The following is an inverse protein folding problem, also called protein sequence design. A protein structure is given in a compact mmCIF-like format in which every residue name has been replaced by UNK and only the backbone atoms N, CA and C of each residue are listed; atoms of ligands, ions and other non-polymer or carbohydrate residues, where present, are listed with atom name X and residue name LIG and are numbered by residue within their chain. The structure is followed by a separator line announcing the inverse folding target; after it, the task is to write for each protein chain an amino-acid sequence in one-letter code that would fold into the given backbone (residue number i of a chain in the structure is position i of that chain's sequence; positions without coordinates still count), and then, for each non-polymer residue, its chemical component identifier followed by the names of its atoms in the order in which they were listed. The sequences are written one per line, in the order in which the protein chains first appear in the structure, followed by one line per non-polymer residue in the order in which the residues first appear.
data_IF_908001963726
#
_entry.id   IF_908001963726
#
_cell.length_a   1.000
_cell.length_b   1.000
_cell.length_c   1.000
_cell.angle_alpha   90.00
_cell.angle_beta   90.00
_cell.angle_gamma   90.00
#
_symmetry.space_group_name_H-M   'P 1'
#
loop_
_entity.id
_entity.type
_entity.pdbx_description
1 polymer ?
#
# COMPACT_ATOMS: atom_id res chain seq x y z
N UNK A 1 14.38 11.81 -8.44
CA UNK A 1 13.49 10.86 -7.73
C UNK A 1 13.68 11.47 -6.26
N UNK A 2 13.30 11.43 -6.02
CA UNK A 2 12.81 12.37 -4.10
C UNK A 2 11.85 11.45 -3.60
N UNK A 3 12.19 11.41 -2.07
CA UNK A 3 11.56 10.43 -1.00
C UNK A 3 11.33 11.04 -0.10
N UNK A 4 10.09 11.73 0.56
CA UNK A 4 10.51 12.68 2.15
C UNK A 4 8.59 12.05 2.67
N UNK A 5 8.65 12.70 3.64
CA UNK A 5 7.58 12.29 4.50
C UNK A 5 6.73 13.02 4.05
N UNK A 6 5.36 12.48 4.53
CA UNK A 6 4.04 12.93 3.95
C UNK A 6 3.49 14.24 4.85
N UNK A 7 3.40 15.18 4.32
CA UNK A 7 2.26 16.21 4.78
C UNK A 7 0.94 16.46 4.43
N UNK A 8 0.23 16.63 5.12
CA UNK A 8 -1.24 17.09 5.37
C UNK A 8 -1.93 17.80 3.82
N UNK A 9 -0.97 18.12 3.42
CA UNK A 9 -1.60 19.49 2.25
C UNK A 9 -1.21 18.03 1.03
N UNK A 10 -0.39 16.97 1.08
CA UNK A 10 -0.26 16.53 -0.56
C UNK A 10 -1.68 15.40 -0.24
N UNK A 11 -2.76 15.33 0.17
CA UNK A 11 -4.20 14.55 0.71
C UNK A 11 -4.50 14.76 -0.37
N UNK A 12 -4.12 15.96 -0.98
CA UNK A 12 -5.19 16.16 -2.32
C UNK A 12 -4.95 15.14 -3.51
N UNK A 13 -3.52 15.10 -4.06
CA UNK A 13 -2.76 14.58 -5.30
C UNK A 13 -2.55 13.05 -4.64
N UNK A 14 -2.68 13.12 -3.16
CA UNK A 14 -3.18 10.88 -2.66
C UNK A 14 -4.53 10.60 -3.13
N UNK A 15 -5.37 11.39 -3.12
CA UNK A 15 -6.61 10.76 -3.10
C UNK A 15 -6.56 10.72 -4.67
N UNK A 16 -5.90 11.57 -5.34
CA UNK A 16 -5.98 11.68 -7.22
C UNK A 16 -5.12 10.21 -7.57
N UNK A 17 -4.27 9.97 -6.84
CA UNK A 17 -3.61 8.63 -7.04
C UNK A 17 -4.41 7.27 -6.70
N UNK A 18 -5.01 7.68 -5.68
CA UNK A 18 -6.03 6.68 -5.10
C UNK A 18 -6.99 6.35 -5.76
N UNK A 19 -7.65 7.49 -6.37
CA UNK A 19 -8.97 7.42 -7.21
C UNK A 19 -9.01 6.64 -8.20
N UNK A 20 -8.02 5.81 -9.18
CA UNK A 20 -7.53 5.36 -9.74
C UNK A 20 -8.00 3.85 -9.44
N UNK A 21 -7.20 3.42 -8.52
CA UNK A 21 -7.52 2.64 -7.60
C UNK A 21 -8.67 1.74 -7.19
N UNK A 22 -9.25 2.76 -6.43
CA UNK A 22 -10.81 2.54 -6.46
C UNK A 22 -11.82 2.68 -7.14
N UNK A 23 -12.34 3.05 -8.52
CA UNK A 23 -12.85 3.40 -9.35
C UNK A 23 -12.77 2.11 -10.68
N UNK A 24 -11.38 2.13 -10.87
CA UNK A 24 -10.77 1.46 -11.93
C UNK A 24 -10.29 -0.22 -11.78
N UNK A 25 -9.93 -0.46 -10.73
CA UNK A 25 -9.26 -1.66 -9.95
C UNK A 25 -9.96 -2.25 -9.16
N UNK A 26 -9.50 -3.67 -8.32
CA UNK A 26 -9.56 -4.14 -7.77
C UNK A 26 -8.64 -4.59 -6.57
N UNK A 27 -7.68 -3.44 -7.19
CA UNK A 27 -6.49 -3.84 -5.86
C UNK A 27 -6.89 -3.16 -4.41
N UNK A 28 -7.80 -2.04 -4.60
CA UNK A 28 -9.00 -1.45 -3.08
C UNK A 28 -10.14 -1.85 -3.48
N UNK A 29 -10.67 -2.24 -2.35
CA UNK A 29 -11.82 -3.05 -2.21
C UNK A 29 -12.65 -1.85 -1.49
N UNK A 30 -12.30 -0.70 -1.65
CA UNK A 30 -12.86 0.54 -1.30
C UNK A 30 -14.26 0.81 -2.86
N UNK A 31 -15.07 0.92 -2.66
CA UNK A 31 -16.40 1.78 -3.64
C UNK A 31 -16.38 2.77 -3.99
N UNK A 32 -16.34 3.96 -2.64
CA UNK A 32 -15.75 4.90 -2.95
C UNK A 32 -15.10 5.69 -2.75
N UNK A 33 -14.87 6.99 -3.46
CA UNK A 33 -13.58 6.96 -3.04
C UNK A 33 -13.24 8.39 -1.83
N UNK A 34 -11.93 7.80 -1.06
CA UNK A 34 -12.78 9.11 0.07
C UNK A 34 -12.31 10.15 -0.24
N UNK A 35 -13.03 11.64 0.46
CA UNK A 35 -12.77 12.91 1.04
C UNK A 35 -11.34 13.07 0.70
N UNK A 36 -10.92 14.51 0.60
CA UNK A 36 -9.69 14.78 1.04
C UNK A 36 -9.79 15.24 2.24
N UNK A 37 -10.41 15.30 2.79
CA UNK A 37 -10.51 15.77 4.17
C UNK A 37 -9.93 13.77 5.15
N UNK A 38 -11.16 12.99 4.54
CA UNK A 38 -10.90 11.61 5.17
C UNK A 38 -9.39 11.51 4.84
N UNK A 39 -8.96 11.75 3.97
CA UNK A 39 -7.60 10.93 3.42
C UNK A 39 -6.55 11.82 4.53
N UNK A 40 -6.78 13.55 4.61
CA UNK A 40 -6.05 14.09 6.09
C UNK A 40 -6.28 13.52 6.87
N UNK A 41 -7.42 13.64 7.40
CA UNK A 41 -7.29 12.11 9.03
C UNK A 41 -6.73 11.06 8.77
N UNK A 42 -6.62 10.33 7.52
CA UNK A 42 -5.85 8.66 7.74
C UNK A 42 -4.61 9.38 7.73
N UNK A 43 -3.56 10.42 7.12
CA UNK A 43 -2.39 10.63 7.05
C UNK A 43 -2.15 10.96 8.89
N UNK A 44 -3.10 11.55 9.87
CA UNK A 44 -2.49 12.51 10.56
C UNK A 44 -2.60 11.41 11.77
N UNK A 45 -3.35 10.15 11.10
CA UNK A 45 -3.70 9.11 12.05
C UNK A 45 -2.20 7.76 12.02
N UNK A 46 -2.37 7.84 10.50
CA UNK A 46 -1.13 7.11 10.46
C UNK A 46 0.33 7.21 10.90
N UNK A 47 0.25 9.07 10.21
CA UNK A 47 1.60 9.53 10.88
C UNK A 47 2.05 9.66 12.42
N UNK A 48 1.07 9.60 13.36
CA UNK A 48 1.30 9.68 14.59
C UNK A 48 1.38 8.32 15.27
N UNK A 49 1.63 7.15 14.41
CA UNK A 49 2.60 6.03 15.17
C UNK A 49 3.61 5.46 13.65
N UNK A 50 3.41 5.91 12.68
CA UNK A 50 4.04 5.04 11.77
C UNK A 50 4.64 6.08 10.55
N UNK A 51 5.82 5.30 9.57
CA UNK A 51 6.13 6.26 8.56
C UNK A 51 4.99 6.09 7.51
N UNK A 52 5.18 7.02 6.97
CA UNK A 52 3.87 7.59 5.63
C UNK A 52 5.22 8.44 4.65
N UNK A 53 5.65 8.06 3.48
CA UNK A 53 6.43 8.73 2.51
C UNK A 53 5.57 8.73 1.19
N UNK A 54 6.19 9.70 0.89
CA UNK A 54 6.02 10.39 -0.25
C UNK A 54 6.96 10.39 -1.64
N UNK A 55 6.89 9.55 -2.89
CA UNK A 55 7.72 9.81 -3.90
C UNK A 55 7.15 11.42 -4.82
N UNK A 56 8.48 11.54 -4.76
CA UNK A 56 8.23 12.33 -6.19
C UNK A 56 9.27 12.78 -7.40
N UNK A 57 8.95 12.96 -8.55
CA UNK A 57 9.82 13.32 -9.60
C UNK A 57 9.51 14.21 -10.27
N UNK A 58 10.34 15.48 -10.57
CA UNK A 58 10.14 16.73 -10.89
C UNK A 58 9.16 17.66 -9.88
N UNK A 59 9.30 17.21 -8.80
CA UNK A 59 8.32 18.07 -7.77
C UNK A 59 6.97 17.40 -7.83
N UNK A 60 6.76 16.35 -8.47
CA UNK A 60 5.15 16.00 -8.92
C UNK A 60 5.44 14.88 -7.64
N UNK A 61 4.63 14.54 -6.99
CA UNK A 61 3.92 13.51 -6.22
C UNK A 61 4.11 12.39 -6.97
N UNK A 62 4.51 11.27 -7.13
CA UNK A 62 4.04 9.90 -8.19
C UNK A 62 3.93 8.33 -7.34
N UNK A 63 4.09 8.90 -6.15
CA UNK A 63 3.40 7.28 -5.23
C UNK A 63 3.44 7.60 -3.94
N UNK A 64 2.94 7.00 -3.25
CA UNK A 64 3.13 6.93 -1.74
C UNK A 64 3.36 5.52 -0.97
N UNK A 65 3.98 5.42 0.07
CA UNK A 65 4.11 4.07 1.03
C UNK A 65 3.82 4.32 2.46
N UNK A 66 2.96 3.29 3.04
CA UNK A 66 3.14 3.85 4.62
C UNK A 66 3.33 2.35 5.22
N UNK A 67 3.19 2.50 6.18
CA UNK A 67 2.97 1.32 7.38
C UNK A 67 1.62 1.57 8.45
N UNK A 68 0.88 0.79 8.76
CA UNK A 68 -0.01 0.69 9.51
C UNK A 68 -0.12 -0.56 10.89
N UNK A 69 -0.84 -0.72 11.70
CA UNK A 69 -0.81 -1.07 12.64
C UNK A 69 -1.50 -2.63 12.59
N UNK A 70 -0.99 -3.73 12.53
CA UNK A 70 -1.60 -5.17 11.76
C UNK A 70 -2.79 -5.44 12.76
N UNK A 71 -2.62 -4.96 13.95
CA UNK A 71 -3.79 -5.37 15.20
C UNK A 71 -3.49 -4.63 16.50
N UNK A 72 -4.56 -4.52 16.99
CA UNK A 72 -4.57 -3.33 18.08
C UNK A 72 -4.16 -4.19 19.37
N UNK A 73 -3.58 -5.67 19.01
CA UNK A 73 -3.26 -6.38 20.42
C UNK A 73 -1.79 -6.59 20.38
N UNK A 74 -1.21 -6.52 21.89
CA UNK A 74 0.28 -5.98 22.06
C UNK A 74 0.93 -6.69 21.28
N UNK A 75 0.62 -7.85 21.46
CA UNK A 75 1.51 -9.05 21.16
C UNK A 75 1.82 -8.71 19.47
N UNK A 76 1.08 -7.73 18.96
CA UNK A 76 1.43 -7.68 17.11
C UNK A 76 2.24 -6.32 16.99
N UNK A 77 2.28 -5.71 18.48
CA UNK A 77 3.31 -4.65 17.62
C UNK A 77 4.66 -4.78 17.31
N UNK A 78 5.66 -6.03 17.16
CA UNK A 78 6.30 -5.87 16.45
C UNK A 78 6.42 -6.32 14.83
N UNK A 79 5.18 -6.47 14.62
CA UNK A 79 4.56 -6.34 12.63
C UNK A 79 3.81 -5.09 12.51
N UNK A 80 3.88 -4.72 11.21
CA UNK A 80 3.36 -3.58 10.58
C UNK A 80 2.84 -4.07 9.10
N UNK A 81 1.64 -3.38 9.00
CA UNK A 81 0.92 -3.36 7.81
C UNK A 81 1.45 -2.71 7.24
N UNK A 82 1.75 -3.24 5.54
CA UNK A 82 1.94 -2.22 4.44
C UNK A 82 1.34 -1.89 3.61
N UNK A 83 0.94 -0.63 3.18
CA UNK A 83 0.61 0.28 1.88
C UNK A 83 1.16 0.55 1.08
N UNK A 84 0.89 0.77 -0.59
CA UNK A 84 1.98 1.25 -1.36
C UNK A 84 0.72 1.58 -2.63
N UNK A 85 1.30 2.52 -3.48
CA UNK A 85 0.18 3.30 -4.15
C UNK A 85 1.05 4.03 -5.23
N UNK A 86 1.10 3.46 -6.66
CA UNK A 86 1.94 4.37 -7.65
C UNK A 86 1.06 4.42 -8.59
N UNK A 87 1.10 6.31 -9.03
CA UNK A 87 0.76 6.76 -9.78
C UNK A 87 0.67 5.56 -11.15
N UNK A 88 -0.42 5.35 -12.10
CA UNK A 88 -0.38 4.30 -13.49
C UNK A 88 0.58 4.98 -14.19
N UNK A 89 0.51 6.29 -14.45
CA UNK A 89 1.44 6.41 -15.51
C UNK A 89 3.09 6.87 -15.13
N UNK A 90 3.64 6.51 -14.17
CA UNK A 90 4.88 6.44 -13.56
C UNK A 90 4.92 4.80 -12.91
N UNK A 91 3.88 3.93 -13.49
CA UNK A 91 4.06 2.26 -12.62
C UNK A 91 5.89 1.96 -13.67
N UNK A 92 6.39 0.52 -13.00
CA UNK A 92 7.59 0.34 -13.84
C UNK A 92 8.82 0.96 -13.77
N UNK A 93 9.05 2.09 -13.26
CA UNK A 93 10.21 2.59 -12.96
C UNK A 93 10.74 2.95 -11.83
N UNK A 94 10.70 1.62 -11.37
CA UNK A 94 11.60 1.16 -9.89
C UNK A 94 10.91 2.28 -8.22
N UNK A 95 9.75 2.99 -8.87
CA UNK A 95 9.51 4.05 -7.35
C UNK A 95 9.08 3.02 -6.38
N UNK A 96 7.97 2.24 -6.66
CA UNK A 96 7.89 1.18 -5.78
C UNK A 96 8.88 0.61 -4.72
N UNK A 97 9.99 -0.02 -5.18
CA UNK A 97 11.66 -0.43 -4.37
C UNK A 97 11.88 0.80 -3.98
N UNK A 98 12.12 1.81 -4.85
CA UNK A 98 12.67 2.97 -3.72
C UNK A 98 12.04 3.20 -2.57
N UNK A 99 10.52 3.19 -2.61
CA UNK A 99 9.90 3.32 -1.41
C UNK A 99 9.88 2.68 -0.14
N UNK A 100 10.22 1.16 -0.47
CA UNK A 100 10.11 0.48 -0.03
C UNK A 100 11.48 0.40 0.91
N UNK A 101 12.91 -0.07 0.21
CA UNK A 101 14.26 0.87 0.45
C UNK A 101 14.00 1.70 1.94
N UNK A 102 13.31 3.03 1.29
CA UNK A 102 13.32 4.41 2.06
C UNK A 102 12.44 3.66 3.83
N UNK A 103 11.82 3.27 2.98
CA UNK A 103 10.91 2.86 4.80
C UNK A 103 10.72 1.98 5.46
N UNK A 104 11.68 0.73 5.21
CA UNK A 104 11.95 -0.07 6.01
C UNK A 104 12.97 -0.02 6.95
N UNK A 105 14.06 0.51 6.93
CA UNK A 105 15.00 1.00 7.83
C UNK A 105 14.15 1.49 9.06
N UNK A 106 13.37 3.05 8.76
CA UNK A 106 12.73 3.60 9.89
C UNK A 106 11.52 2.50 10.16
N UNK A 107 11.27 1.88 9.82
CA UNK A 107 10.41 0.30 10.79
C UNK A 107 10.97 -0.45 11.62
N UNK A 108 12.51 -0.51 10.99
CA UNK A 108 13.61 -1.41 11.55
C UNK A 108 13.78 -0.62 12.97
N UNK A 109 14.19 0.46 12.86
CA UNK A 109 14.66 1.38 14.15
C UNK A 109 13.24 1.65 15.08
N UNK A 110 12.23 0.82 14.70
CA UNK A 110 10.76 1.65 15.44
C UNK A 110 10.85 0.28 16.33
N UNK A 111 11.67 -0.80 16.24
CA UNK A 111 11.93 -2.15 16.63
C UNK A 111 10.89 -3.11 15.59
N UNK A 112 9.87 -2.95 14.75
CA UNK A 112 9.23 -3.99 13.66
C UNK A 112 10.29 -4.99 13.49
N UNK A 113 9.84 -5.90 13.57
CA UNK A 113 10.52 -6.98 12.65
C UNK A 113 9.80 -7.90 11.75
N UNK A 114 8.37 -7.59 11.76
CA UNK A 114 7.59 -8.24 10.64
C UNK A 114 7.05 -7.75 10.01
N UNK A 115 6.75 -7.68 8.33
CA UNK A 115 6.09 -6.58 7.52
C UNK A 115 5.35 -7.65 6.83
N UNK A 116 3.92 -7.48 6.73
CA UNK A 116 2.69 -7.77 5.99
C UNK A 116 2.11 -6.72 5.27
N UNK A 117 1.92 -7.68 3.22
CA UNK A 117 1.09 -6.54 2.32
C UNK A 117 0.37 -7.68 2.30
N UNK A 118 -0.84 -7.06 2.50
CA UNK A 118 -1.99 -7.39 1.66
C UNK A 118 -2.24 -7.13 0.40
N UNK A 119 -2.84 -8.59 -0.70
CA UNK A 119 -2.75 -8.13 -1.71
C UNK A 119 -4.29 -8.64 -2.52
N UNK A 120 -5.01 -7.81 -3.43
CA UNK A 120 -5.86 -8.74 -4.19
C UNK A 120 -5.34 -9.73 -4.92
N UNK A 121 -6.64 -10.76 -5.20
CA UNK A 121 -5.76 -11.37 -5.78
C UNK A 121 -6.76 -12.47 -7.03
N UNK A 122 -6.94 -12.83 -7.93
CA UNK A 122 -7.89 -13.66 -9.04
C UNK A 122 -6.99 -14.18 -10.06
N UNK A 123 -7.88 -15.43 -10.11
CA UNK A 123 -7.29 -16.47 -11.48
C UNK A 123 -8.40 -16.75 -11.73
N UNK A 124 -8.50 -16.69 -13.05
CA UNK A 124 -7.41 -16.00 -14.22
C UNK A 124 -7.51 -14.31 -13.70
N UNK A 125 -6.36 -13.77 -14.46
CA UNK A 125 -6.52 -12.11 -14.26
C UNK A 125 -7.37 -11.88 -15.31
N UNK A 126 -7.89 -10.59 -14.80
CA UNK A 126 -8.93 -9.75 -15.29
C UNK A 126 -8.49 -8.33 -16.01
N UNK A 127 -9.73 -7.41 -16.53
CA UNK A 127 -9.51 -6.22 -16.74
C UNK A 127 -9.47 -5.34 -15.52
N UNK A 128 -9.68 -5.83 -14.55
CA UNK A 128 -9.14 -4.92 -12.75
C UNK A 128 -8.59 -5.18 -12.44
N UNK A 129 -8.09 -6.24 -11.95
CA UNK A 129 -6.80 -6.66 -11.16
C UNK A 129 -5.86 -8.12 -12.38
N UNK A 130 -4.81 -7.62 -12.26
CA UNK A 130 -3.23 -8.38 -12.27
C UNK A 130 -2.41 -8.86 -11.43
N UNK A 131 -1.83 -9.78 -11.75
CA UNK A 131 -0.94 -10.48 -10.66
C UNK A 131 0.25 -9.24 -10.02
N UNK A 132 0.25 -7.79 -10.79
CA UNK A 132 1.75 -7.26 -10.58
C UNK A 132 1.62 -6.50 -8.65
N UNK A 133 1.25 -6.62 -7.98
CA UNK A 133 1.27 -6.43 -7.20
C UNK A 133 1.82 -7.49 -6.42
N UNK A 134 1.32 -8.49 -6.36
CA UNK A 134 1.61 -10.25 -5.91
C UNK A 134 3.28 -10.04 -6.27
N UNK A 135 3.37 -10.29 -7.76
CA UNK A 135 4.95 -10.01 -7.90
C UNK A 135 5.53 -8.98 -7.66
N UNK A 136 5.20 -8.04 -7.20
CA UNK A 136 6.15 -6.71 -6.97
C UNK A 136 6.46 -7.32 -5.28
N UNK A 137 5.36 -7.35 -4.67
CA UNK A 137 6.00 -8.07 -2.95
C UNK A 137 6.70 -9.39 -3.29
N UNK A 138 6.60 -10.00 -3.71
CA UNK A 138 7.84 -11.37 -4.12
C UNK A 138 9.46 -10.67 -4.42
N UNK A 139 9.25 -9.49 -5.46
CA UNK A 139 10.45 -9.02 -5.86
C UNK A 139 11.24 -8.73 -4.80
N UNK A 140 9.89 -8.05 -3.50
CA UNK A 140 11.36 -6.97 -2.69
C UNK A 140 11.26 -8.01 -0.89
N UNK A 141 11.13 -9.35 -1.63
CA UNK A 141 12.02 -10.40 -0.30
C UNK A 141 10.64 -10.94 0.58
N UNK A 142 9.18 -10.32 0.00
CA UNK A 142 8.24 -11.43 0.97
C UNK A 142 7.72 -12.41 0.50
N UNK A 143 7.06 -13.17 0.65
CA UNK A 143 6.66 -14.62 0.91
C UNK A 143 5.10 -14.65 1.06
N UNK A 144 4.58 -15.77 0.46
CA UNK A 144 3.38 -15.88 0.66
C UNK A 144 3.39 -16.44 1.66
N UNK A 145 1.73 -15.75 3.07
CA UNK A 145 1.65 -16.41 4.04
C UNK A 145 0.67 -16.89 4.33
N UNK A 146 -0.77 -16.12 3.90
CA UNK A 146 -2.08 -16.89 3.43
C UNK A 146 -2.54 -16.34 1.75
N UNK A 147 -3.65 -17.10 2.10
CA UNK A 147 -4.63 -16.83 1.00
C UNK A 147 -5.98 -16.99 1.20
N UNK A 148 -6.76 -16.33 1.14
CA UNK A 148 -8.51 -16.04 1.82
C UNK A 148 -9.15 -15.73 0.07
N UNK A 149 -9.98 -17.13 -0.17
CA UNK A 149 -10.49 -17.27 -1.52
C UNK A 149 -12.08 -16.47 -1.02
N UNK A 150 -12.72 -15.87 -2.44
CA UNK A 150 -13.75 -15.09 -2.17
C UNK A 150 -13.79 -14.18 -1.23
N UNK A 151 -13.20 -13.60 -0.71
CA UNK A 151 -13.24 -12.91 0.98
C UNK A 151 -13.55 -11.24 -0.02
N UNK A 152 -13.68 -10.70 -0.70
CA UNK A 152 -13.83 -9.06 -1.09
C UNK A 152 -14.99 -9.25 -2.64
N UNK A 153 -15.79 -8.76 -3.02
CA UNK A 153 -16.22 -8.55 -4.11
C UNK A 153 -16.48 -7.06 -4.57
N UNK A 154 -16.13 -6.97 -5.90
CA UNK A 154 -16.32 -5.79 -6.42
C UNK A 154 -16.95 -6.12 -8.26
N UNK A 155 -16.83 -5.18 -8.90
CA UNK A 155 -17.27 -5.04 -10.35
C UNK A 155 -18.25 -6.74 -10.36
N UNK A 156 -19.24 -7.15 -9.69
CA UNK A 156 -19.93 -8.05 -9.80
C UNK A 156 -19.02 -9.75 -9.78
N UNK A 157 -17.94 -9.46 -9.53
CA UNK A 157 -17.27 -10.89 -9.47
C UNK A 157 -16.44 -10.89 -8.17
N UNK A 158 -16.32 -12.05 -7.47
CA UNK A 158 -15.56 -12.73 -6.04
C UNK A 158 -14.03 -12.00 -6.30
N UNK A 159 -13.03 -11.48 -5.39
CA UNK A 159 -11.60 -11.77 -5.41
C UNK A 159 -11.17 -12.37 -4.31
N UNK A 160 -10.14 -12.74 -3.95
CA UNK A 160 -9.03 -13.34 -2.98
C UNK A 160 -8.73 -12.62 -2.69
N UNK A 161 -7.99 -12.39 -1.06
CA UNK A 161 -6.72 -11.88 -1.06
C UNK A 161 -5.82 -12.96 0.04
N UNK A 162 -4.41 -12.21 -0.78
CA UNK A 162 -3.39 -12.95 -0.73
C UNK A 162 -2.86 -11.79 0.74
N UNK A 163 -1.76 -12.63 1.63
CA UNK A 163 -0.47 -11.74 2.49
C UNK A 163 0.10 -12.39 2.21
N UNK A 164 1.15 -11.38 2.16
CA UNK A 164 2.49 -11.40 1.66
C UNK A 164 3.27 -11.15 2.94
N UNK A 165 4.50 -12.10 3.77
CA UNK A 165 5.32 -11.79 4.59
C UNK A 165 7.04 -11.88 4.88
N UNK A 166 7.05 -11.08 5.10
CA UNK A 166 8.85 -10.51 5.13
C UNK A 166 9.62 -9.87 6.62
N UNK A 167 10.15 -10.83 6.90
CA UNK A 167 10.85 -10.57 8.66
C UNK A 167 11.89 -9.62 7.80
N UNK A 168 12.20 -8.25 8.70
CA UNK A 168 13.37 -7.24 8.45
C UNK A 168 14.37 -7.03 10.00
#
# INVERSE_FOLDING_TARGET
MVIRDVQTEDAERLVEIYSHYVLNTAVSFEYEVPSVEEFRQRIEKITSKYPYLVCLIDDKIVGYVYAGEYSSRTAYSWTAAMSIYVDKDYRRQGIGSSMYKAIEPKLKDMGIVNLLAGSAYCEPEDEYLTHASSLFHMSQGYSEAAHFKNIGKKFDRWYDLKWYQKGI
#
